data_IF_149250322590
#
_entry.id   IF_149250322590
#
_cell.length_a   1.000
_cell.length_b   1.000
_cell.length_c   1.000
_cell.angle_alpha   90.00
_cell.angle_beta   90.00
_cell.angle_gamma   90.00
#
_symmetry.space_group_name_H-M   'P 1'
#
loop_
_entity.id
_entity.type
_entity.pdbx_description
1 polymer ?
#
# COMPACT_ATOMS: atom_id res chain seq x y z
N UNK A 1 42.62 50.29 -27.34
CA UNK A 1 43.84 50.02 -25.96
C UNK A 1 42.96 50.51 -24.38
N UNK A 2 43.06 51.84 -24.80
CA UNK A 2 42.67 52.82 -23.22
C UNK A 2 41.34 52.31 -22.74
N UNK A 3 40.65 51.73 -23.62
CA UNK A 3 39.15 51.12 -22.31
C UNK A 3 39.20 50.17 -21.63
N UNK A 4 40.40 49.30 -22.14
CA UNK A 4 40.52 47.86 -21.36
C UNK A 4 41.70 48.15 -20.55
N UNK A 5 42.34 49.11 -20.69
CA UNK A 5 43.25 49.18 -19.41
C UNK A 5 42.44 50.51 -18.19
N UNK A 6 41.35 51.24 -18.47
CA UNK A 6 40.64 51.97 -17.89
C UNK A 6 39.26 50.74 -17.53
N UNK A 7 38.84 49.67 -18.23
CA UNK A 7 37.97 48.38 -17.47
C UNK A 7 38.78 47.63 -16.66
N UNK A 8 40.18 47.68 -16.54
CA UNK A 8 41.39 46.60 -15.51
C UNK A 8 41.62 47.49 -14.19
N UNK A 9 41.56 48.86 -14.42
CA UNK A 9 41.88 49.89 -13.08
C UNK A 9 40.57 49.54 -12.58
N UNK A 10 39.66 49.96 -12.89
CA UNK A 10 38.13 50.21 -12.35
C UNK A 10 37.88 48.58 -11.84
N UNK A 11 38.10 47.40 -12.11
CA UNK A 11 38.22 46.27 -11.74
C UNK A 11 38.99 46.21 -10.44
N UNK A 12 39.86 46.21 -10.82
CA UNK A 12 41.35 45.99 -9.37
C UNK A 12 40.86 47.30 -8.18
N UNK A 13 40.33 48.49 -8.87
CA UNK A 13 39.52 49.12 -7.71
C UNK A 13 38.48 48.75 -7.22
N UNK A 14 37.58 47.74 -7.83
CA UNK A 14 36.36 47.41 -7.28
C UNK A 14 36.29 45.85 -7.20
N UNK A 15 37.72 45.45 -6.63
CA UNK A 15 38.17 43.61 -6.89
C UNK A 15 36.92 43.35 -5.90
N UNK A 16 36.19 43.47 -5.05
CA UNK A 16 35.52 42.98 -4.10
C UNK A 16 34.43 43.10 -4.70
N UNK A 17 34.03 44.13 -5.31
CA UNK A 17 32.48 43.88 -6.11
C UNK A 17 32.26 43.12 -7.42
N UNK A 18 33.65 42.87 -7.95
CA UNK A 18 33.96 41.91 -8.95
C UNK A 18 33.75 40.32 -8.27
N UNK A 19 34.58 39.90 -7.58
CA UNK A 19 34.94 38.94 -6.65
C UNK A 19 33.39 38.25 -6.02
N UNK A 20 32.37 39.42 -5.58
CA UNK A 20 31.31 39.08 -4.89
C UNK A 20 30.13 38.47 -5.96
N UNK A 21 30.17 39.51 -6.82
CA UNK A 21 29.47 38.69 -8.04
C UNK A 21 29.62 37.40 -8.72
N UNK A 22 30.55 37.39 -8.97
CA UNK A 22 31.67 35.95 -9.82
C UNK A 22 31.18 34.79 -8.31
N UNK A 23 31.57 35.42 -7.27
CA UNK A 23 31.00 34.13 -6.23
C UNK A 23 29.02 34.34 -5.96
N UNK A 24 28.18 34.82 -5.96
CA UNK A 24 27.48 34.89 -5.79
C UNK A 24 26.45 34.00 -6.84
N UNK A 25 26.90 34.21 -8.17
CA UNK A 25 26.55 33.52 -9.48
C UNK A 25 26.83 32.29 -9.23
N UNK A 26 28.31 31.67 -9.14
CA UNK A 26 28.65 30.52 -8.55
C UNK A 26 27.66 29.95 -7.76
N UNK A 27 27.77 30.16 -6.58
CA UNK A 27 26.87 29.57 -5.80
C UNK A 27 25.00 29.83 -6.08
N UNK A 28 24.69 30.46 -6.40
CA UNK A 28 23.40 30.06 -7.39
C UNK A 28 23.10 29.52 -8.49
N UNK A 29 23.95 29.37 -9.38
CA UNK A 29 24.19 28.00 -10.32
C UNK A 29 24.62 26.59 -9.29
N UNK A 30 25.19 26.03 -8.46
CA UNK A 30 25.32 25.54 -7.54
C UNK A 30 23.77 25.19 -6.61
N UNK A 31 23.42 25.82 -6.42
CA UNK A 31 22.15 26.14 -5.51
C UNK A 31 20.82 25.61 -6.54
N UNK A 32 20.86 26.00 -7.78
CA UNK A 32 19.43 25.64 -9.02
C UNK A 32 19.80 24.51 -9.71
N UNK A 33 21.14 23.85 -9.96
CA UNK A 33 21.68 22.67 -10.10
C UNK A 33 21.03 21.75 -9.25
N UNK A 34 20.99 21.91 -7.73
CA UNK A 34 20.15 21.01 -7.37
C UNK A 34 19.17 20.38 -7.04
N UNK A 35 18.89 19.47 -7.69
CA UNK A 35 17.34 19.25 -7.41
C UNK A 35 17.74 18.17 -6.21
N UNK A 36 16.31 18.62 -5.38
CA UNK A 36 15.95 17.91 -4.07
C UNK A 36 15.61 17.05 -4.15
N UNK A 37 16.38 15.94 -3.31
CA UNK A 37 16.23 14.13 -3.38
C UNK A 37 15.62 13.94 -2.34
N UNK A 38 14.90 13.16 -1.92
CA UNK A 38 13.79 12.61 -0.44
C UNK A 38 13.72 11.14 -0.99
N UNK A 39 13.58 10.76 0.00
CA UNK A 39 13.22 9.35 0.68
C UNK A 39 11.79 8.67 0.06
N UNK A 40 11.95 7.95 -1.13
CA UNK A 40 10.58 7.04 -1.49
C UNK A 40 9.45 6.74 -0.37
N UNK A 41 8.16 7.03 -0.51
CA UNK A 41 7.07 6.44 0.83
C UNK A 41 6.92 5.21 0.20
N UNK A 42 7.24 4.20 -1.06
CA UNK A 42 7.01 3.07 -1.44
C UNK A 42 8.50 2.35 -1.30
N UNK A 43 9.20 2.73 -1.28
CA UNK A 43 10.93 2.19 -0.75
C UNK A 43 11.67 2.95 -0.26
N UNK A 44 11.78 2.82 1.18
CA UNK A 44 12.82 2.99 1.64
C UNK A 44 14.08 3.52 1.34
N UNK A 45 14.55 2.47 0.55
CA UNK A 45 16.08 2.63 -0.14
C UNK A 45 16.13 3.25 -1.25
N UNK A 46 15.26 3.91 -2.01
CA UNK A 46 15.29 4.87 -3.05
C UNK A 46 15.36 6.74 -3.07
N UNK A 47 15.93 7.17 -2.71
CA UNK A 47 16.18 8.52 -3.26
C UNK A 47 15.46 8.96 -4.36
N UNK A 48 14.00 9.82 -4.38
CA UNK A 48 13.85 10.31 -5.74
C UNK A 48 13.40 11.74 -5.71
N UNK A 49 13.41 12.24 -7.02
CA UNK A 49 13.14 13.56 -7.09
C UNK A 49 11.40 14.02 -6.72
N UNK A 50 11.23 15.19 -6.80
CA UNK A 50 9.96 16.17 -6.72
C UNK A 50 8.61 15.06 -7.82
N UNK A 51 9.03 15.26 -9.22
CA UNK A 51 8.47 14.93 -10.17
C UNK A 51 8.24 13.01 -9.56
N UNK A 52 9.05 12.44 -9.53
CA UNK A 52 8.80 10.86 -9.00
C UNK A 52 8.03 11.06 -7.97
N UNK A 53 8.49 11.75 -6.66
CA UNK A 53 7.63 11.52 -5.35
C UNK A 53 5.73 11.68 -5.78
N UNK A 54 5.69 13.00 -6.55
CA UNK A 54 4.53 12.71 -6.71
C UNK A 54 3.83 11.76 -7.62
N UNK A 55 4.59 10.81 -8.54
CA UNK A 55 4.12 10.05 -9.15
C UNK A 55 3.53 8.34 -8.33
N UNK A 56 4.80 8.72 -7.16
CA UNK A 56 4.87 7.38 -6.16
C UNK A 56 3.60 7.80 -4.85
N UNK A 57 3.22 8.85 -4.82
CA UNK A 57 2.12 9.20 -3.86
C UNK A 57 1.26 8.85 -4.40
N UNK A 58 0.83 9.36 -5.94
CA UNK A 58 -0.59 9.61 -6.52
C UNK A 58 -0.51 7.15 -6.77
N UNK A 59 0.54 6.47 -6.67
CA UNK A 59 0.36 5.45 -6.89
C UNK A 59 -0.11 4.69 -5.35
N UNK A 60 0.64 4.94 -4.20
CA UNK A 60 0.67 4.69 -2.67
C UNK A 60 -1.16 4.95 -2.66
N UNK A 61 -1.97 6.11 -2.95
CA UNK A 61 -3.06 6.60 -2.16
C UNK A 61 -4.09 5.70 -3.14
N UNK A 62 -3.91 5.47 -4.21
CA UNK A 62 -4.40 4.13 -4.74
C UNK A 62 -4.71 3.31 -4.26
N UNK A 63 -3.61 2.51 -4.14
CA UNK A 63 -3.47 1.12 -3.46
C UNK A 63 -4.43 1.52 -2.19
N UNK A 64 -4.00 2.42 -1.38
CA UNK A 64 -4.95 2.78 -0.06
C UNK A 64 -6.25 2.43 -0.51
N UNK A 65 -6.87 3.36 -1.44
CA UNK A 65 -8.01 3.20 -1.63
C UNK A 65 -8.76 2.19 -2.24
N UNK A 66 -7.98 0.79 -2.62
CA UNK A 66 -8.08 -0.56 -3.06
C UNK A 66 -8.33 -1.37 -1.85
N UNK A 67 -7.37 -1.17 -0.72
CA UNK A 67 -6.85 -1.73 0.69
C UNK A 67 -8.62 -1.65 1.33
N UNK A 68 -8.92 -0.03 1.63
CA UNK A 68 -10.04 0.01 2.03
C UNK A 68 -11.37 -0.41 1.54
N UNK A 69 -11.34 -0.65 0.38
CA UNK A 69 -12.43 -0.98 -0.69
C UNK A 69 -12.90 -2.64 -0.07
N UNK A 70 -11.46 -2.97 -0.08
CA UNK A 70 -11.60 -4.33 0.67
C UNK A 70 -12.04 -4.33 2.01
N UNK A 71 -11.08 -3.78 2.52
CA UNK A 71 -11.31 -4.12 4.18
C UNK A 71 -13.22 -3.84 4.39
N UNK A 72 -13.76 -3.18 3.54
CA UNK A 72 -15.42 -2.74 3.58
C UNK A 72 -15.81 -4.06 3.40
N UNK A 73 -15.49 -4.38 2.00
CA UNK A 73 -16.65 -6.28 1.57
C UNK A 73 -16.26 -7.16 2.86
N UNK A 74 -14.70 -6.83 3.15
CA UNK A 74 -14.86 -8.31 4.21
C UNK A 74 -15.33 -7.99 5.45
N UNK A 75 -15.65 -6.50 5.49
CA UNK A 75 -16.49 -6.15 6.97
C UNK A 75 -17.92 -6.70 6.49
N UNK A 76 -18.32 -6.18 5.85
CA UNK A 76 -20.14 -6.53 5.26
C UNK A 76 -20.02 -8.13 5.13
N UNK A 77 -18.55 -8.66 4.95
CA UNK A 77 -18.56 -10.34 4.55
C UNK A 77 -18.71 -10.78 5.98
N UNK A 78 -17.97 -10.21 7.24
CA UNK A 78 -17.83 -10.62 8.26
C UNK A 78 -19.16 -10.38 9.31
N UNK A 79 -20.00 -9.33 9.09
CA UNK A 79 -21.47 -8.96 9.64
C UNK A 79 -22.26 -10.30 8.93
N UNK A 80 -22.22 -10.46 8.00
CA UNK A 80 -23.17 -11.56 7.22
C UNK A 80 -22.90 -13.00 7.90
N UNK A 81 -21.38 -12.98 8.32
CA UNK A 81 -20.93 -14.32 8.76
C UNK A 81 -21.46 -14.24 10.55
N UNK A 82 -21.12 -13.10 11.06
CA UNK A 82 -21.55 -13.14 12.44
C UNK A 82 -23.56 -13.61 12.59
N UNK A 83 -24.10 -12.63 11.38
CA UNK A 83 -25.41 -12.84 11.88
C UNK A 83 -26.08 -14.29 11.46
N UNK A 84 -25.37 -15.17 10.53
CA UNK A 84 -25.53 -16.67 10.24
C UNK A 84 -24.94 -17.24 11.31
N UNK A 85 -23.96 -16.96 12.35
CA UNK A 85 -23.23 -17.52 13.02
C UNK A 85 -24.22 -17.39 14.10
N UNK A 86 -25.02 -16.03 14.42
CA UNK A 86 -26.01 -16.30 15.22
C UNK A 86 -27.26 -16.77 15.61
N UNK A 87 -27.91 -16.91 13.97
CA UNK A 87 -29.06 -17.99 13.89
C UNK A 87 -28.17 -19.60 13.67
N UNK A 88 -27.22 -20.11 13.37
CA UNK A 88 -26.74 -20.97 13.87
C UNK A 88 -26.48 -21.54 15.48
N UNK A 89 -26.17 -20.40 16.53
CA UNK A 89 -26.44 -20.52 17.48
C UNK A 89 -27.95 -20.41 18.40
N UNK A 90 -28.43 -19.65 17.94
CA UNK A 90 -30.59 -19.96 18.27
C UNK A 90 -30.65 -20.99 17.67
N UNK A 91 -30.39 -21.75 16.33
CA UNK A 91 -30.73 -23.24 15.80
C UNK A 91 -30.06 -23.92 16.91
N UNK A 92 -29.47 -24.15 17.73
CA UNK A 92 -28.23 -24.63 18.47
C UNK A 92 -29.14 -24.72 19.58
N UNK A 93 -29.36 -23.45 19.77
CA UNK A 93 -29.74 -23.68 21.38
C UNK A 93 -31.44 -23.77 21.95
N UNK A 94 -32.29 -23.67 20.43
CA UNK A 94 -33.82 -24.00 20.09
C UNK A 94 -33.45 -25.80 20.04
N UNK A 95 -32.65 -25.76 19.70
CA UNK A 95 -32.43 -27.65 19.71
C UNK A 95 -32.19 -28.45 20.83
N UNK A 96 -31.33 -27.41 21.74
CA UNK A 96 -31.24 -28.11 22.95
C UNK A 96 -31.88 -27.63 24.03
N UNK A 97 -32.80 -26.72 24.33
CA UNK A 97 -34.27 -26.56 25.12
C UNK A 97 -34.99 -27.34 24.67
N UNK A 98 -35.07 -28.44 23.79
CA UNK A 98 -35.74 -29.28 23.42
C UNK A 98 -37.70 -28.69 22.75
N UNK A 99 -37.12 -27.58 22.18
CA UNK A 99 -37.84 -27.06 21.42
C UNK A 99 -37.96 -27.81 20.11
N UNK A 100 -38.99 -28.17 19.30
CA UNK A 100 -39.09 -28.79 17.83
C UNK A 100 -38.37 -28.48 17.24
N UNK A 101 -37.02 -28.41 17.02
CA UNK A 101 -36.63 -28.13 15.44
C UNK A 101 -36.45 -28.25 14.63
N UNK A 102 -37.27 -27.22 13.69
CA UNK A 102 -38.01 -27.64 12.62
C UNK A 102 -37.07 -28.60 11.75
N UNK A 103 -37.52 -30.03 11.10
CA UNK A 103 -36.68 -30.78 10.26
C UNK A 103 -35.85 -30.51 9.22
N UNK A 104 -36.68 -29.58 8.44
CA UNK A 104 -36.02 -29.23 7.50
C UNK A 104 -34.65 -28.20 7.77
N UNK A 105 -34.30 -27.34 9.11
CA UNK A 105 -33.57 -26.85 9.46
C UNK A 105 -32.44 -27.47 9.95
N UNK A 106 -32.93 -28.46 10.80
CA UNK A 106 -31.51 -29.36 10.86
C UNK A 106 -31.02 -30.01 10.04
N UNK A 107 -31.91 -30.87 8.76
CA UNK A 107 -31.31 -31.29 7.92
C UNK A 107 -30.50 -30.04 7.26
N UNK A 108 -30.51 -28.95 7.02
CA UNK A 108 -30.06 -27.80 6.09
C UNK A 108 -28.21 -27.62 7.05
N UNK A 109 -28.68 -27.81 8.54
CA UNK A 109 -27.67 -27.76 9.20
C UNK A 109 -26.40 -29.01 9.20
N UNK A 110 -27.36 -30.12 9.21
CA UNK A 110 -26.37 -31.13 8.61
C UNK A 110 -25.65 -31.06 7.35
N UNK A 111 -26.69 -31.01 5.71
CA UNK A 111 -26.20 -31.03 4.79
C UNK A 111 -25.28 -29.64 4.44
N UNK A 112 -25.26 -28.59 5.25
CA UNK A 112 -24.54 -27.06 5.25
C UNK A 112 -23.01 -27.96 6.13
N UNK A 113 -22.97 -28.59 6.99
CA UNK A 113 -21.77 -28.84 8.19
C UNK A 113 -21.09 -29.65 6.89
N UNK A 114 -21.42 -30.88 6.66
CA UNK A 114 -21.03 -31.73 5.94
C UNK A 114 -20.72 -31.30 4.43
N UNK A 115 -21.02 -30.45 3.59
CA UNK A 115 -20.80 -29.86 2.47
C UNK A 115 -19.58 -29.16 3.08
N UNK A 116 -19.72 -28.17 4.02
CA UNK A 116 -18.07 -27.65 4.11
C UNK A 116 -17.43 -28.60 4.44
N UNK A 117 -17.39 -29.63 5.33
CA UNK A 117 -16.60 -30.68 5.77
C UNK A 117 -16.15 -31.05 4.35
N UNK A 118 -16.59 -31.72 3.63
CA UNK A 118 -16.98 -32.24 2.01
C UNK A 118 -15.84 -31.26 1.31
N UNK A 119 -15.61 -29.82 1.13
CA UNK A 119 -15.05 -28.64 0.78
C UNK A 119 -13.75 -28.84 1.50
N UNK A 120 -13.68 -28.82 2.47
CA UNK A 120 -12.50 -28.83 3.14
C UNK A 120 -11.58 -29.98 3.27
N UNK A 121 -11.91 -31.05 2.97
CA UNK A 121 -11.45 -32.53 2.89
C UNK A 121 -10.78 -32.59 1.37
N UNK A 122 -11.27 -32.15 0.20
CA UNK A 122 -11.08 -31.75 -0.87
C UNK A 122 -10.07 -30.96 -1.31
N UNK A 123 -9.84 -29.69 -0.32
CA UNK A 123 -9.10 -28.73 -0.24
C UNK A 123 -7.98 -29.29 0.45
N UNK A 124 -7.39 -30.15 1.14
CA UNK A 124 -6.95 -30.73 2.27
C UNK A 124 -5.97 -31.63 1.14
N UNK A 125 -6.72 -32.76 0.25
CA UNK A 125 -6.59 -33.69 -0.58
C UNK A 125 -5.72 -33.03 -1.84
N UNK A 126 -6.13 -31.88 -2.01
CA UNK A 126 -5.65 -30.98 -3.60
C UNK A 126 -4.11 -30.70 -2.72
N UNK A 127 -3.83 -30.14 -1.56
CA UNK A 127 -2.67 -29.64 -1.18
C UNK A 127 -1.83 -30.71 -0.98
N UNK A 128 -1.87 -32.11 -0.71
CA UNK A 128 -1.67 -33.17 -0.43
C UNK A 128 -1.00 -33.91 -2.08
N UNK A 129 -2.08 -33.68 -3.15
CA UNK A 129 -1.07 -34.19 -4.08
C UNK A 129 -0.44 -33.05 -5.15
N UNK A 130 -0.39 -31.71 -4.37
CA UNK A 130 -0.19 -31.37 -5.34
C UNK A 130 1.52 -30.98 -4.82
N UNK A 131 1.78 -31.82 -3.09
CA UNK A 131 2.64 -31.58 -2.54
C UNK A 131 3.59 -32.54 -2.80
N UNK A 132 3.18 -33.93 -3.13
CA UNK A 132 3.68 -34.98 -3.67
C UNK A 132 3.97 -34.96 -5.30
N UNK A 133 3.57 -34.44 -6.23
CA UNK A 133 4.00 -33.98 -7.71
C UNK A 133 5.25 -32.64 -7.27
N UNK A 134 5.17 -32.19 -6.59
CA UNK A 134 6.61 -31.18 -6.18
C UNK A 134 7.97 -32.22 -5.44
N UNK A 135 8.07 -33.41 -4.88
CA UNK A 135 8.74 -34.14 -4.75
C UNK A 135 8.97 -35.70 -5.49
N UNK A 136 8.76 -35.15 -6.41
CA UNK A 136 8.99 -36.14 -7.83
C UNK A 136 9.21 -35.50 -8.57
#
# INVERSE_FOLDING_TARGET
MKVIDEIRKWMDHNRFFVIGILGSTLIFIIAVGCTPTTQSPVDPAVMVTAPELELEYLTWHKQQEIILARFDLARADLEAQKKAWNEVQQAIVTLASGGIADLPGFMQLIFGLGGAGAIADNIRKRGLIAGLKRNK
#
